data_IF_479026408403
#
_entry.id   IF_479026408403
#
_cell.length_a   1.000
_cell.length_b   1.000
_cell.length_c   1.000
_cell.angle_alpha   90.00
_cell.angle_beta   90.00
_cell.angle_gamma   90.00
#
_symmetry.space_group_name_H-M   'P 1'
#
loop_
_entity.id
_entity.type
_entity.pdbx_description
1 polymer ?
#
# COMPACT_ATOMS: atom_id res chain seq x y z
N UNK A 1 18.77 -24.25 34.73
CA UNK A 1 19.10 -22.63 33.93
C UNK A 1 18.37 -21.51 34.03
N UNK A 2 19.15 -20.54 34.64
CA UNK A 2 18.71 -19.37 35.71
C UNK A 2 18.69 -18.24 34.19
N UNK A 3 17.09 -18.09 33.85
CA UNK A 3 17.72 -16.96 32.82
C UNK A 3 17.61 -15.78 32.95
N UNK A 4 18.87 -14.71 32.47
CA UNK A 4 19.07 -13.79 32.75
C UNK A 4 17.86 -13.00 32.93
N UNK A 5 18.07 -11.65 34.61
CA UNK A 5 17.24 -10.71 34.84
C UNK A 5 16.54 -9.97 33.82
N UNK A 6 17.04 -9.42 32.64
CA UNK A 6 16.36 -8.57 31.74
C UNK A 6 15.51 -9.30 31.20
N UNK A 7 15.57 -10.68 30.82
CA UNK A 7 15.13 -11.63 29.61
C UNK A 7 13.59 -11.94 30.86
N UNK A 8 13.68 -12.16 32.04
CA UNK A 8 12.67 -12.28 33.17
C UNK A 8 11.84 -11.00 33.00
N UNK A 9 12.10 -9.40 32.97
CA UNK A 9 11.30 -8.30 33.13
C UNK A 9 11.01 -8.25 31.88
N UNK A 10 11.37 -8.53 30.42
CA UNK A 10 10.90 -8.47 29.12
C UNK A 10 9.44 -9.18 29.24
N UNK A 11 9.64 -10.75 29.61
CA UNK A 11 8.79 -12.38 29.57
C UNK A 11 7.65 -11.39 30.31
N UNK A 12 7.63 -10.48 31.79
CA UNK A 12 6.98 -10.16 32.97
C UNK A 12 6.35 -8.94 31.86
N UNK A 13 6.93 -8.18 31.09
CA UNK A 13 6.48 -7.00 30.90
C UNK A 13 4.97 -6.94 29.77
N UNK A 14 5.61 -8.39 28.81
CA UNK A 14 4.58 -8.62 27.43
C UNK A 14 3.67 -9.74 28.23
N UNK A 15 3.87 -10.24 29.52
CA UNK A 15 3.01 -11.01 30.18
C UNK A 15 1.92 -10.27 30.68
N UNK A 16 2.27 -8.64 31.30
CA UNK A 16 1.40 -8.37 31.98
C UNK A 16 0.20 -7.07 30.76
N UNK A 17 0.94 -6.77 29.75
CA UNK A 17 0.48 -5.96 28.88
C UNK A 17 -0.73 -6.27 27.61
N UNK A 18 -1.70 -6.28 27.24
CA UNK A 18 -2.22 -6.58 26.75
C UNK A 18 -1.67 -6.33 25.20
N UNK A 19 -2.11 -7.30 24.31
CA UNK A 19 -1.03 -7.50 22.94
C UNK A 19 -1.79 -6.09 21.72
N UNK A 20 -3.52 -5.64 22.45
CA UNK A 20 -3.88 -5.12 21.91
C UNK A 20 -3.29 -3.43 22.00
N UNK A 21 -2.73 -3.27 23.39
CA UNK A 21 -1.95 -2.25 23.42
C UNK A 21 -0.78 -2.03 23.23
N UNK A 22 -0.04 -3.22 22.24
CA UNK A 22 0.94 -2.88 21.67
C UNK A 22 0.96 -1.99 20.67
N UNK A 23 1.80 -0.94 20.07
CA UNK A 23 1.85 -0.02 18.93
C UNK A 23 2.02 -1.29 17.52
N UNK A 24 2.92 -2.30 17.89
CA UNK A 24 3.27 -2.89 16.60
C UNK A 24 2.24 -4.05 16.00
N UNK A 25 1.39 -4.50 17.33
CA UNK A 25 0.30 -5.06 16.90
C UNK A 25 -0.96 -4.32 16.15
N UNK A 26 -1.00 -2.83 16.59
CA UNK A 26 -1.91 -1.89 16.08
C UNK A 26 -1.50 -1.78 14.96
N UNK A 27 -0.62 -1.71 14.17
CA UNK A 27 0.24 -1.04 13.41
C UNK A 27 -0.11 -2.16 11.95
N UNK A 28 -0.07 -3.52 12.87
CA UNK A 28 -0.51 -4.94 12.25
C UNK A 28 -1.81 -5.01 11.94
N UNK A 29 -2.62 -4.36 12.31
CA UNK A 29 -4.05 -4.66 12.53
C UNK A 29 -4.97 -3.72 11.30
N UNK A 30 -4.07 -2.45 11.35
CA UNK A 30 -4.07 -1.25 10.65
C UNK A 30 -3.97 -2.19 9.55
N UNK A 31 -2.65 -2.76 8.80
CA UNK A 31 -2.46 -3.35 7.47
C UNK A 31 -3.28 -3.98 7.18
N UNK A 32 -3.44 -4.93 8.16
CA UNK A 32 -4.63 -6.04 8.00
C UNK A 32 -6.12 -5.30 7.26
N UNK A 33 -6.19 -4.51 8.10
CA UNK A 33 -7.17 -4.02 7.32
C UNK A 33 -7.04 -3.27 5.86
N UNK A 34 -6.00 -2.48 6.14
CA UNK A 34 -5.90 -1.97 4.35
C UNK A 34 -5.83 -3.49 3.23
N UNK A 35 -5.35 -4.62 3.83
CA UNK A 35 -5.18 -5.60 3.14
C UNK A 35 -6.42 -6.07 2.07
N UNK A 36 -7.34 -6.25 3.60
CA UNK A 36 -8.54 -6.62 3.64
C UNK A 36 -9.53 -5.69 2.53
N UNK A 37 -9.45 -4.73 2.53
CA UNK A 37 -10.18 -3.47 1.81
C UNK A 37 -9.73 -3.78 0.29
N UNK A 38 -8.19 -3.83 0.01
CA UNK A 38 -7.30 -3.88 -1.37
C UNK A 38 -7.78 -5.31 -1.95
N UNK A 39 -8.35 -6.24 -1.28
CA UNK A 39 -8.58 -7.78 -1.55
C UNK A 39 -10.39 -7.42 -2.13
N UNK A 40 -11.28 -7.00 -1.17
CA UNK A 40 -12.15 -6.57 -1.67
C UNK A 40 -12.42 -5.81 -3.19
N UNK A 41 -11.59 -5.26 -2.99
CA UNK A 41 -11.54 -4.19 -4.48
C UNK A 41 -11.10 -5.03 -5.28
N UNK A 42 -10.12 -5.85 -4.92
CA UNK A 42 -9.84 -7.02 -6.38
C UNK A 42 -10.66 -7.68 -6.66
N UNK A 43 -11.22 -8.75 -5.57
CA UNK A 43 -12.36 -9.25 -6.08
C UNK A 43 -13.36 -8.84 -6.99
N UNK A 44 -13.79 -7.37 -6.67
CA UNK A 44 -15.15 -6.44 -7.00
C UNK A 44 -14.64 -6.23 -8.72
N UNK A 45 -13.19 -6.01 -8.91
CA UNK A 45 -12.47 -5.56 -10.48
C UNK A 45 -12.68 -6.97 -11.20
N UNK A 46 -12.22 -8.15 -10.74
CA UNK A 46 -12.45 -9.34 -11.12
C UNK A 46 -13.72 -9.96 -11.39
N UNK A 47 -14.79 -9.45 -11.05
CA UNK A 47 -15.79 -9.93 -11.61
C UNK A 47 -16.68 -8.88 -12.51
N UNK A 48 -16.36 -7.36 -12.22
CA UNK A 48 -16.44 -6.75 -13.73
C UNK A 48 -16.36 -7.06 -15.15
N UNK A 49 -14.66 -7.50 -14.61
CA UNK A 49 -14.12 -7.89 -15.74
C UNK A 49 -14.60 -9.40 -16.25
N UNK A 50 -14.86 -9.98 -15.87
CA UNK A 50 -15.61 -11.46 -15.93
C UNK A 50 -17.05 -10.99 -16.96
N UNK A 51 -17.67 -10.43 -16.58
CA UNK A 51 -19.30 -9.79 -16.84
C UNK A 51 -18.84 -8.90 -18.17
N UNK A 52 -17.68 -8.10 -18.15
CA UNK A 52 -16.62 -7.14 -19.50
C UNK A 52 -17.38 -8.03 -20.84
N UNK A 53 -15.87 -9.26 -20.34
CA UNK A 53 -15.63 -10.12 -21.49
C UNK A 53 -17.02 -11.07 -21.68
N UNK A 54 -17.90 -11.60 -20.94
CA UNK A 54 -18.65 -11.83 -20.92
C UNK A 54 -20.13 -11.29 -22.04
N UNK A 55 -19.49 -9.71 -22.27
CA UNK A 55 -20.84 -8.92 -22.81
C UNK A 55 -20.01 -8.21 -24.46
N UNK A 56 -18.67 -8.35 -24.34
CA UNK A 56 -17.32 -8.50 -25.67
C UNK A 56 -17.92 -9.57 -26.26
N UNK A 57 -17.94 -10.98 -26.04
CA UNK A 57 -17.94 -12.16 -26.38
C UNK A 57 -19.49 -12.38 -26.90
N UNK A 58 -20.69 -11.45 -26.53
CA UNK A 58 -21.84 -11.14 -26.45
C UNK A 58 -22.28 -10.81 -27.83
N UNK A 59 -20.83 -9.84 -28.23
CA UNK A 59 -21.30 -8.54 -29.42
C UNK A 59 -21.71 -9.23 -30.72
N UNK A 60 -22.74 -9.06 -31.21
CA UNK A 60 -22.68 -9.53 -32.66
C UNK A 60 -21.77 -8.39 -34.31
N UNK A 61 -21.65 -6.89 -33.70
CA UNK A 61 -21.58 -6.22 -34.59
C UNK A 61 -20.56 -5.21 -33.73
N UNK A 62 -19.90 -4.12 -34.60
CA UNK A 62 -18.97 -3.61 -33.93
C UNK A 62 -19.66 -2.19 -33.63
N UNK A 63 -20.53 -1.87 -33.54
CA UNK A 63 -21.67 -0.97 -32.72
C UNK A 63 -21.61 -1.36 -31.57
N UNK A 64 -22.23 -2.49 -31.65
CA UNK A 64 -22.10 -3.29 -30.02
C UNK A 64 -21.19 -3.27 -28.94
N UNK A 65 -20.10 -3.40 -29.79
CA UNK A 65 -19.06 -3.61 -29.31
C UNK A 65 -18.35 -2.48 -28.76
N UNK A 66 -18.33 -1.24 -29.63
CA UNK A 66 -17.82 0.03 -29.12
C UNK A 66 -19.32 0.50 -27.79
N UNK A 67 -20.38 0.23 -27.74
CA UNK A 67 -21.51 0.66 -26.81
C UNK A 67 -21.23 -0.11 -25.69
N UNK A 68 -20.51 -1.27 -25.78
CA UNK A 68 -20.52 -1.96 -24.52
C UNK A 68 -19.16 -1.04 -23.70
N UNK A 69 -17.83 -1.05 -24.53
CA UNK A 69 -16.56 -0.51 -23.90
C UNK A 69 -17.12 1.02 -23.06
N UNK A 70 -17.75 1.80 -24.29
CA UNK A 70 -18.32 3.09 -23.44
C UNK A 70 -18.83 3.06 -22.46
N UNK A 71 -19.84 1.91 -22.10
CA UNK A 71 -20.55 2.27 -21.03
C UNK A 71 -19.68 1.48 -19.82
N UNK A 72 -18.71 0.76 -20.26
CA UNK A 72 -17.82 0.44 -19.17
C UNK A 72 -16.35 1.24 -19.13
N UNK A 73 -16.66 2.43 -19.35
CA UNK A 73 -15.48 3.18 -19.65
C UNK A 73 -14.81 3.57 -18.11
N UNK A 74 -15.40 3.87 -17.26
CA UNK A 74 -14.81 3.99 -16.12
C UNK A 74 -13.79 2.82 -15.33
N UNK A 75 -14.22 1.56 -15.57
CA UNK A 75 -14.06 0.64 -15.13
C UNK A 75 -12.64 0.30 -16.17
N UNK A 76 -12.87 0.53 -17.26
CA UNK A 76 -10.98 -0.04 -18.06
C UNK A 76 -10.06 1.31 -18.10
N UNK A 77 -10.87 2.42 -17.65
CA UNK A 77 -9.75 3.66 -17.27
C UNK A 77 -9.32 3.18 -15.80
N UNK A 78 -10.02 2.94 -14.46
CA UNK A 78 -9.45 2.57 -13.18
C UNK A 78 -8.45 1.31 -13.70
N UNK A 79 -8.71 0.27 -14.04
CA UNK A 79 -8.04 -0.98 -14.37
C UNK A 79 -6.77 -0.58 -14.93
N UNK A 80 -6.79 0.09 -16.49
CA UNK A 80 -5.75 0.75 -17.21
C UNK A 80 -4.23 1.67 -16.18
N UNK A 81 -5.12 2.50 -15.45
CA UNK A 81 -4.64 3.20 -14.43
C UNK A 81 -4.16 2.50 -12.93
N UNK A 82 -4.47 1.29 -13.06
CA UNK A 82 -3.82 0.43 -11.82
C UNK A 82 -2.70 -0.17 -12.17
N UNK A 83 -2.51 -0.83 -13.51
CA UNK A 83 -2.24 -1.36 -14.37
C UNK A 83 -0.80 -0.73 -14.92
N UNK A 84 -0.92 0.49 -15.14
CA UNK A 84 0.23 1.61 -15.05
C UNK A 84 0.88 1.83 -14.01
N UNK A 85 0.40 1.79 -12.81
CA UNK A 85 0.37 2.24 -11.76
C UNK A 85 1.50 0.59 -11.07
N UNK A 86 0.64 -0.10 -11.19
CA UNK A 86 1.42 -1.34 -10.87
C UNK A 86 2.71 -1.56 -11.82
N UNK A 87 2.76 -1.17 -13.01
CA UNK A 87 4.16 -1.50 -14.14
C UNK A 87 5.17 0.07 -13.70
N UNK A 88 4.41 1.28 -13.34
CA UNK A 88 5.32 2.64 -12.50
C UNK A 88 6.21 2.44 -11.30
N UNK A 89 5.90 1.12 -10.29
CA UNK A 89 6.24 0.94 -9.55
C UNK A 89 6.97 -0.40 -9.06
N UNK A 90 6.83 -1.45 -10.43
CA UNK A 90 7.72 -2.31 -10.58
C UNK A 90 8.89 -1.32 -11.31
N UNK A 91 8.66 -0.22 -12.20
CA UNK A 91 10.35 0.22 -12.47
C UNK A 91 10.80 1.07 -11.20
N UNK A 92 10.13 1.64 -10.29
CA UNK A 92 10.43 2.11 -9.07
C UNK A 92 11.54 0.76 -8.01
N UNK A 93 10.88 0.07 -8.29
CA UNK A 93 11.33 -1.27 -7.44
C UNK A 93 12.93 -1.81 -8.02
N UNK A 94 13.29 -1.78 -9.18
CA UNK A 94 13.82 -1.83 -10.38
C UNK A 94 15.19 -0.97 -10.15
N UNK A 95 14.72 0.75 -9.66
CA UNK A 95 15.45 1.70 -9.54
C UNK A 95 16.19 1.67 -7.72
N UNK A 96 17.35 1.25 -7.18
CA UNK A 96 18.03 1.29 -6.50
C UNK A 96 17.69 2.65 -5.58
N UNK A 97 16.69 3.28 -5.98
CA UNK A 97 16.10 4.70 -4.86
C UNK A 97 14.62 4.51 -4.91
N UNK A 98 14.00 3.89 -3.94
CA UNK A 98 12.64 4.00 -3.58
C UNK A 98 12.72 5.26 -2.97
N UNK A 99 11.84 6.21 -3.69
CA UNK A 99 11.73 7.33 -3.37
C UNK A 99 10.45 7.43 -3.01
N UNK A 100 9.92 7.46 -1.33
CA UNK A 100 9.01 6.98 -0.66
C UNK A 100 7.70 8.94 -0.69
N UNK A 101 7.23 8.61 -1.27
CA UNK A 101 6.44 9.93 -1.57
C UNK A 101 5.47 10.37 0.18
N UNK A 102 6.63 10.41 0.95
CA UNK A 102 6.14 11.26 2.62
C UNK A 102 5.36 12.25 2.86
N UNK A 103 5.30 13.32 1.25
CA UNK A 103 4.74 14.31 1.78
C UNK A 103 3.06 13.75 1.32
N UNK A 104 2.66 13.41 0.20
CA UNK A 104 1.31 13.10 -0.15
C UNK A 104 0.53 11.70 0.36
N UNK A 105 1.34 10.35 0.78
CA UNK A 105 1.00 9.52 1.69
C UNK A 105 0.94 9.82 2.81
N UNK A 106 1.51 10.28 4.19
CA UNK A 106 2.06 10.64 4.91
C UNK A 106 1.74 12.23 5.60
N UNK A 107 1.53 12.91 5.05
CA UNK A 107 1.30 14.29 5.10
C UNK A 107 2.55 14.85 6.14
N UNK A 108 3.33 14.29 5.88
CA UNK A 108 4.69 14.86 6.32
C UNK A 108 5.82 15.23 5.53
N UNK A 109 5.80 16.72 5.58
CA UNK A 109 7.08 17.64 5.03
C UNK A 109 8.39 16.76 5.21
N UNK A 110 9.11 16.55 4.84
CA UNK A 110 10.31 15.78 5.03
C UNK A 110 11.56 16.58 5.57
N UNK A 111 11.46 17.78 4.73
CA UNK A 111 12.10 18.83 5.23
C UNK A 111 12.05 19.59 6.73
N UNK A 112 10.65 19.67 6.55
CA UNK A 112 10.42 19.82 8.39
C UNK A 112 10.49 19.58 8.99
N UNK A 113 10.44 17.85 8.93
CA UNK A 113 11.01 17.04 9.79
C UNK A 113 12.29 16.46 10.71
N UNK A 114 13.32 16.80 9.11
CA UNK A 114 14.54 16.81 8.72
C UNK A 114 15.20 18.17 9.54
N UNK A 115 14.84 18.76 9.21
CA UNK A 115 14.91 20.50 10.38
C UNK A 115 14.85 20.13 12.07
N UNK A 116 13.34 19.57 11.99
CA UNK A 116 13.19 19.78 13.69
C UNK A 116 14.04 18.83 14.40
N UNK A 117 14.90 17.45 13.68
CA UNK A 117 15.78 16.96 14.58
C UNK A 117 17.34 17.17 14.08
N UNK A 118 18.15 17.44 15.17
CA UNK A 118 19.42 17.79 14.52
C UNK A 118 20.42 16.44 14.12
N UNK A 119 19.83 15.51 14.98
CA UNK A 119 20.98 14.20 14.08
C UNK A 119 20.58 13.87 13.05
N UNK A 120 19.14 14.28 12.05
CA UNK A 120 18.78 13.95 11.14
C UNK A 120 19.50 14.65 9.99
N UNK A 121 19.44 16.76 10.80
CA UNK A 121 19.78 17.27 10.16
C UNK A 121 21.49 17.48 9.89
N UNK A 122 22.19 16.74 10.94
CA UNK A 122 23.42 16.36 10.49
C UNK A 122 23.59 16.08 9.42
N UNK A 123 23.08 14.42 9.66
CA UNK A 123 23.49 13.11 8.30
C UNK A 123 22.97 13.71 6.81
N UNK A 124 22.01 14.43 7.13
CA UNK A 124 21.52 15.35 5.84
C UNK A 124 22.63 15.96 4.88
N UNK A 125 23.55 16.98 6.11
CA UNK A 125 24.50 17.82 5.40
C UNK A 125 25.19 17.10 4.80
N UNK A 126 25.50 15.80 5.75
CA UNK A 126 27.10 14.98 5.31
C UNK A 126 26.93 14.33 4.26
N UNK A 127 25.63 14.39 3.30
CA UNK A 127 24.94 13.41 2.15
C UNK A 127 24.67 11.97 2.67
N UNK A 128 24.31 11.50 3.77
CA UNK A 128 23.63 10.06 4.12
C UNK A 128 22.95 10.14 3.93
N UNK A 129 21.87 10.73 3.38
CA UNK A 129 20.54 10.52 3.61
C UNK A 129 20.05 11.04 2.24
#
# INVERSE_FOLDING_TARGET
MITPEHIQSNIKYFQENDIENDNDYQLLMQQKHVMEQKLMERNYYHKNFQLLYSLVEKSRNYQEFVDILVNNKTLLKEIFTLEGQLRRSHHLINSDNVEIDWLHKFGIDIMEYIVKDPKLFSLYNNGLL
#
